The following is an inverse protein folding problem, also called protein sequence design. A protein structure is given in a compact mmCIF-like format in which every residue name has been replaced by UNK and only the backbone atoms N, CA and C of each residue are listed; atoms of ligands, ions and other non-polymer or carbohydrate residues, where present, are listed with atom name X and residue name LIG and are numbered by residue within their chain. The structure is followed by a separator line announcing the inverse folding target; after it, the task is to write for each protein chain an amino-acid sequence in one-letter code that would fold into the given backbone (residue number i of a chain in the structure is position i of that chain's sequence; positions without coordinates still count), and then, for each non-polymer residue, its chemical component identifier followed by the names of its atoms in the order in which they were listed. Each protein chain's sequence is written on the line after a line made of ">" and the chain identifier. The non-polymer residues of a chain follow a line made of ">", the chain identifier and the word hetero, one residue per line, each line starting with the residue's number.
data_IF_298645506355
#
_entry.id   IF_298645506355
#
_cell.length_a   1.000
_cell.length_b   1.000
_cell.length_c   1.000
_cell.angle_alpha   90.00
_cell.angle_beta   90.00
_cell.angle_gamma   90.00
#
_symmetry.space_group_name_H-M   'P 1'
#
loop_
_entity.id
_entity.type
_entity.pdbx_description
1 polymer ?
#
# COMPACT_ATOMS: atom_id res chain seq x y z
N UNK A 1 16.80 39.13 -14.02
CA UNK A 1 16.52 38.81 -15.60
C UNK A 1 17.48 37.33 -16.04
N UNK A 2 16.81 36.59 -15.79
CA UNK A 2 18.17 35.30 -16.40
C UNK A 2 16.82 34.41 -17.33
N UNK A 3 16.94 34.70 -18.30
CA UNK A 3 15.56 34.33 -19.54
C UNK A 3 16.74 32.95 -20.53
N UNK A 4 16.06 31.94 -19.86
CA UNK A 4 16.86 30.73 -20.36
C UNK A 4 15.78 30.08 -21.43
N UNK A 5 15.52 29.76 -22.53
CA UNK A 5 14.45 29.63 -23.05
C UNK A 5 14.73 28.26 -22.92
N UNK A 6 13.42 27.97 -22.38
CA UNK A 6 13.10 26.44 -21.97
C UNK A 6 13.09 25.96 -23.76
N UNK A 7 14.13 24.75 -23.92
CA UNK A 7 13.75 24.08 -25.03
C UNK A 7 12.36 23.28 -24.80
N UNK A 8 11.39 23.34 -25.76
CA UNK A 8 9.75 22.28 -25.98
C UNK A 8 9.88 20.85 -25.58
N UNK A 9 9.79 19.86 -25.08
CA UNK A 9 9.71 18.46 -23.92
C UNK A 9 9.33 17.83 -26.08
N UNK A 10 10.08 17.13 -25.59
CA UNK A 10 10.60 15.68 -27.12
C UNK A 10 9.12 15.39 -26.54
N UNK A 11 7.97 15.37 -27.95
CA UNK A 11 6.86 14.35 -28.22
C UNK A 11 7.19 12.54 -27.64
N UNK A 12 6.56 12.05 -26.90
CA UNK A 12 6.70 11.09 -26.00
C UNK A 12 6.03 9.68 -26.97
N UNK A 13 6.74 8.79 -27.70
CA UNK A 13 6.06 7.79 -28.61
C UNK A 13 5.76 6.67 -27.62
N UNK A 14 4.21 6.73 -27.35
CA UNK A 14 4.28 5.61 -27.00
C UNK A 14 4.25 3.88 -27.27
N UNK A 15 5.43 3.45 -27.36
CA UNK A 15 5.48 1.48 -27.40
C UNK A 15 4.55 0.83 -26.40
N UNK A 16 3.39 0.30 -26.74
CA UNK A 16 2.81 -0.75 -26.03
C UNK A 16 3.73 -2.43 -25.83
N UNK A 17 3.86 -2.64 -25.07
CA UNK A 17 4.81 -4.32 -25.52
C UNK A 17 4.18 -5.25 -24.36
N UNK A 18 2.59 -5.80 -24.29
CA UNK A 18 2.18 -6.38 -23.73
C UNK A 18 2.73 -8.23 -24.45
N UNK A 19 3.18 -8.48 -23.00
CA UNK A 19 3.81 -10.45 -23.10
C UNK A 19 3.38 -10.68 -21.63
N UNK A 20 2.79 -10.99 -21.06
CA UNK A 20 1.65 -12.58 -21.68
C UNK A 20 2.38 -13.42 -21.38
N UNK A 21 1.70 -14.51 -20.44
CA UNK A 21 2.03 -16.19 -19.95
C UNK A 21 2.97 -16.25 -18.93
N UNK A 22 2.89 -17.07 -17.74
CA UNK A 22 1.30 -18.16 -18.11
C UNK A 22 1.96 -18.47 -16.22
N UNK A 23 1.22 -18.85 -15.23
CA UNK A 23 0.46 -19.94 -14.46
C UNK A 23 1.46 -21.28 -14.32
N UNK A 24 1.62 -21.28 -12.67
CA UNK A 24 1.87 -22.71 -12.29
C UNK A 24 1.13 -22.51 -11.02
N UNK A 25 0.34 -23.83 -10.60
CA UNK A 25 0.01 -23.78 -9.29
C UNK A 25 0.86 -25.04 -8.87
N UNK A 26 1.64 -25.17 -7.34
CA UNK A 26 1.77 -26.49 -7.27
C UNK A 26 1.20 -26.36 -5.59
N UNK A 27 0.31 -27.40 -4.87
CA UNK A 27 -0.06 -27.62 -3.89
C UNK A 27 0.59 -28.88 -3.29
N UNK A 28 1.17 -28.82 -2.40
CA UNK A 28 1.78 -30.03 -1.44
C UNK A 28 1.91 -29.84 0.01
N UNK A 29 0.88 -30.98 0.51
CA UNK A 29 0.66 -31.44 1.89
C UNK A 29 1.44 -32.51 1.87
N UNK A 30 2.42 -32.62 3.42
CA UNK A 30 1.89 -33.32 4.55
C UNK A 30 2.94 -33.43 5.49
N UNK A 31 2.49 -33.35 6.64
CA UNK A 31 2.67 -33.67 7.93
C UNK A 31 3.76 -35.31 8.31
N UNK A 32 4.82 -35.06 9.27
CA UNK A 32 4.85 -35.87 10.40
C UNK A 32 6.14 -35.40 11.34
N UNK A 33 6.40 -35.34 12.63
CA UNK A 33 6.24 -35.95 13.63
C UNK A 33 7.66 -36.08 14.23
N UNK A 34 7.89 -35.65 15.20
CA UNK A 34 8.86 -35.91 15.82
C UNK A 34 9.23 -35.72 17.83
N UNK A 35 8.88 -36.47 18.58
CA UNK A 35 8.28 -36.30 19.76
C UNK A 35 9.62 -36.13 20.91
N UNK A 36 9.18 -35.39 21.97
CA UNK A 36 9.29 -35.39 23.09
C UNK A 36 11.15 -35.78 23.69
N UNK A 37 11.43 -34.42 24.59
CA UNK A 37 11.53 -34.90 26.18
C UNK A 37 11.92 -33.74 26.62
N UNK A 38 11.43 -33.34 27.87
CA UNK A 38 12.50 -32.54 28.77
C UNK A 38 13.32 -32.10 30.48
N UNK A 39 13.20 -31.06 29.85
CA UNK A 39 13.75 -31.26 31.27
C UNK A 39 13.65 -29.91 32.31
N UNK A 40 12.95 -29.95 32.89
CA UNK A 40 12.64 -29.32 34.12
C UNK A 40 13.70 -29.06 34.87
N UNK A 41 13.97 -27.91 35.36
CA UNK A 41 14.52 -27.83 36.26
C UNK A 41 13.87 -26.51 37.54
N UNK A 42 13.62 -26.15 38.74
CA UNK A 42 12.74 -24.82 39.53
C UNK A 42 13.71 -24.00 40.08
N UNK A 43 13.36 -22.56 39.98
CA UNK A 43 12.88 -21.90 40.87
C UNK A 43 11.83 -20.55 40.68
N UNK A 44 11.30 -20.43 41.65
CA UNK A 44 10.42 -19.63 41.69
C UNK A 44 10.42 -18.34 41.63
N UNK A 45 10.03 -17.06 41.38
CA UNK A 45 9.78 -15.96 42.20
C UNK A 45 8.72 -15.87 41.13
N UNK A 46 7.74 -15.45 42.49
CA UNK A 46 6.14 -15.26 41.78
C UNK A 46 5.68 -13.71 41.75
N UNK A 47 5.50 -13.46 40.36
CA UNK A 47 4.83 -12.14 39.79
C UNK A 47 4.32 -12.23 38.63
N UNK A 48 2.51 -12.84 39.12
CA UNK A 48 1.92 -13.03 38.06
C UNK A 48 1.11 -11.74 38.09
N UNK A 49 1.23 -10.99 37.18
CA UNK A 49 0.47 -10.03 36.40
C UNK A 49 -0.75 -10.66 35.43
N UNK A 50 -2.03 -10.32 36.22
CA UNK A 50 -2.91 -11.10 36.15
C UNK A 50 -3.55 -11.22 34.49
N UNK A 51 -3.18 -13.15 34.03
CA UNK A 51 -3.51 -13.26 32.94
C UNK A 51 -4.80 -12.93 32.40
N UNK A 52 -4.99 -11.43 31.97
CA UNK A 52 -5.96 -11.49 30.87
C UNK A 52 -5.10 -12.35 29.68
N UNK A 53 -5.34 -13.30 29.35
CA UNK A 53 -5.38 -14.02 28.21
C UNK A 53 -5.97 -12.80 26.85
N UNK A 54 -5.32 -12.81 26.46
CA UNK A 54 -5.46 -11.32 24.91
C UNK A 54 -7.19 -12.65 24.33
N UNK A 55 -8.43 -11.97 24.31
CA UNK A 55 -9.06 -12.58 23.76
C UNK A 55 -8.95 -12.53 22.23
N UNK A 56 -8.83 -13.27 21.89
CA UNK A 56 -8.32 -13.35 20.24
C UNK A 56 -9.58 -13.42 20.01
N UNK A 57 -9.59 -12.03 19.21
CA UNK A 57 -11.00 -12.03 18.23
C UNK A 57 -11.49 -13.19 17.57
N UNK A 58 -12.70 -13.74 17.44
CA UNK A 58 -12.91 -14.68 16.56
C UNK A 58 -13.39 -14.18 15.30
N UNK A 59 -12.07 -15.02 14.02
CA UNK A 59 -12.52 -14.12 13.21
C UNK A 59 -13.63 -14.74 12.75
N UNK A 60 -14.88 -13.98 12.03
CA UNK A 60 -16.19 -14.28 11.30
C UNK A 60 -15.37 -14.64 10.15
N UNK A 61 -15.55 -16.18 9.92
CA UNK A 61 -15.11 -16.96 8.82
C UNK A 61 -16.02 -16.09 7.39
N UNK A 62 -17.18 -15.67 7.79
CA UNK A 62 -18.15 -15.07 6.25
C UNK A 62 -17.58 -13.72 6.13
N UNK A 63 -16.97 -12.93 7.19
CA UNK A 63 -16.50 -11.62 6.62
C UNK A 63 -15.27 -11.85 5.74
N UNK A 64 -14.03 -12.36 6.48
CA UNK A 64 -12.96 -12.69 5.37
C UNK A 64 -13.27 -13.16 3.31
N UNK A 65 -14.29 -13.76 3.49
CA UNK A 65 -15.00 -14.13 1.86
C UNK A 65 -15.90 -12.79 1.59
N UNK A 66 -16.32 -12.17 2.33
CA UNK A 66 -16.62 -11.02 1.50
C UNK A 66 -16.12 -9.57 1.55
N UNK A 67 -14.89 -9.58 2.19
CA UNK A 67 -13.87 -9.05 1.94
C UNK A 67 -13.27 -9.28 0.71
N UNK A 68 -13.22 -10.35 0.32
CA UNK A 68 -12.35 -11.04 -0.72
C UNK A 68 -13.14 -10.72 -2.17
N UNK A 69 -14.39 -11.10 -1.91
CA UNK A 69 -15.53 -10.84 -3.07
C UNK A 69 -15.66 -8.88 -3.43
N UNK A 70 -15.14 -8.18 -2.33
CA UNK A 70 -15.72 -6.88 -2.61
C UNK A 70 -13.58 -6.27 -3.47
N UNK A 71 -13.37 -7.20 -2.95
CA UNK A 71 -11.68 -6.67 -3.73
C UNK A 71 -11.91 -6.81 -5.73
N UNK A 72 -12.57 -5.70 -6.49
CA UNK A 72 -12.65 -5.92 -7.86
C UNK A 72 -11.40 -5.59 -8.56
N UNK A 73 -10.76 -6.65 -9.67
CA UNK A 73 -9.68 -5.45 -10.34
C UNK A 73 -10.39 -4.35 -11.30
N UNK A 74 -11.36 -4.08 -11.67
CA UNK A 74 -11.95 -2.96 -12.53
C UNK A 74 -12.08 -2.19 -11.26
N UNK A 75 -12.53 -2.44 -9.80
CA UNK A 75 -12.05 -1.43 -8.71
C UNK A 75 -11.15 -0.96 -8.54
N UNK A 76 -9.95 -1.37 -8.50
CA UNK A 76 -8.75 -1.83 -8.43
C UNK A 76 -7.83 -0.76 -9.40
N UNK A 77 -8.12 -0.99 -10.77
CA UNK A 77 -8.13 -0.28 -11.92
C UNK A 77 -8.17 0.83 -12.47
N UNK A 78 -9.55 1.16 -11.70
CA UNK A 78 -10.44 2.52 -11.53
C UNK A 78 -9.26 3.58 -10.53
N UNK A 79 -9.07 3.07 -9.99
CA UNK A 79 -8.24 3.94 -7.89
C UNK A 79 -6.40 4.04 -9.20
N UNK A 80 -6.22 3.31 -9.61
CA UNK A 80 -4.70 3.22 -10.05
C UNK A 80 -4.94 4.56 -11.56
N UNK A 81 -5.93 4.52 -12.49
CA UNK A 81 -6.33 5.27 -13.42
C UNK A 81 -6.42 6.82 -13.15
N UNK A 82 -7.33 6.63 -12.08
CA UNK A 82 -7.48 8.16 -11.26
C UNK A 82 -5.87 8.78 -10.62
N UNK A 83 -5.41 7.83 -10.21
CA UNK A 83 -4.03 8.39 -9.42
C UNK A 83 -2.91 8.43 -11.01
N UNK A 84 -2.49 7.44 -11.95
CA UNK A 84 -1.85 8.07 -12.76
C UNK A 84 -2.43 9.32 -13.69
N UNK A 85 -3.70 9.47 -13.97
CA UNK A 85 -4.06 10.97 -14.26
C UNK A 85 -3.84 12.46 -13.63
N UNK A 86 -3.83 11.84 -12.34
CA UNK A 86 -3.37 13.13 -11.32
C UNK A 86 -1.67 13.34 -11.69
N UNK A 87 -1.27 12.43 -11.60
CA UNK A 87 0.51 11.91 -12.07
C UNK A 87 0.69 12.92 -13.09
N UNK A 88 0.30 12.45 -14.46
CA UNK A 88 0.30 13.19 -16.07
C UNK A 88 0.02 14.38 -15.77
N UNK A 89 -1.38 15.04 -15.35
CA UNK A 89 -1.30 16.12 -14.77
C UNK A 89 -0.67 17.19 -14.30
N UNK A 90 -0.04 16.75 -13.50
CA UNK A 90 1.08 17.49 -12.47
C UNK A 90 2.56 16.99 -12.59
N UNK A 91 2.84 17.08 -13.60
CA UNK A 91 4.39 16.89 -14.36
C UNK A 91 4.91 15.70 -14.38
N UNK A 92 4.23 14.48 -14.22
CA UNK A 92 4.04 13.07 -14.49
C UNK A 92 5.14 12.49 -12.71
N UNK A 93 4.14 13.39 -11.91
CA UNK A 93 5.05 12.86 -10.71
C UNK A 93 3.74 12.33 -9.38
N UNK A 94 3.66 12.26 -8.53
CA UNK A 94 2.87 12.58 -6.93
C UNK A 94 3.90 12.62 -6.04
N UNK A 95 5.45 13.34 -6.26
CA UNK A 95 5.89 13.28 -5.23
C UNK A 95 5.89 14.21 -3.87
N UNK A 96 6.28 13.74 -2.55
CA UNK A 96 5.79 14.57 -1.51
C UNK A 96 5.64 15.85 -1.76
N UNK A 97 5.61 17.31 -1.23
CA UNK A 97 5.69 18.62 -1.55
C UNK A 97 5.31 19.49 -2.72
N UNK A 98 4.57 18.28 -3.96
CA UNK A 98 3.97 18.81 -5.32
C UNK A 98 2.62 18.66 -5.52
N UNK A 99 1.98 19.57 -6.11
CA UNK A 99 0.68 19.83 -6.65
C UNK A 99 0.25 18.28 -6.90
N UNK A 100 0.94 17.35 -7.29
CA UNK A 100 0.73 15.75 -7.14
C UNK A 100 0.37 15.44 -6.31
N UNK A 101 1.20 15.56 -5.51
CA UNK A 101 0.54 15.02 -4.20
C UNK A 101 -0.44 15.58 -3.15
N UNK A 102 -0.68 16.51 -3.40
CA UNK A 102 -1.89 17.08 -2.82
C UNK A 102 -3.13 16.85 -3.23
N UNK A 103 -2.94 16.87 -4.82
CA UNK A 103 -4.40 16.33 -5.30
C UNK A 103 -4.46 15.22 -5.33
N UNK A 104 -3.51 14.54 -5.07
CA UNK A 104 -3.95 12.50 -4.52
C UNK A 104 -4.30 12.79 -3.27
N UNK A 105 -3.90 13.17 -2.20
CA UNK A 105 -4.91 13.66 -1.18
C UNK A 105 -6.03 14.02 -1.13
N UNK A 106 -6.38 14.89 -1.90
CA UNK A 106 -7.72 15.63 -2.07
C UNK A 106 -8.78 13.87 -2.49
N UNK A 107 -8.18 13.44 -3.69
CA UNK A 107 -8.81 12.27 -4.21
C UNK A 107 -8.75 11.13 -3.31
N UNK A 108 -7.79 10.54 -2.22
CA UNK A 108 -8.20 9.99 -1.30
C UNK A 108 -8.79 10.16 -0.30
N UNK A 109 -9.18 11.34 0.03
CA UNK A 109 -10.08 11.85 1.10
C UNK A 109 -11.66 11.91 0.73
N UNK A 110 -11.21 11.87 -0.79
CA UNK A 110 -12.81 12.18 -1.46
C UNK A 110 -13.66 10.45 -1.25
N UNK A 111 -12.69 9.66 -1.68
CA UNK A 111 -12.89 8.16 -2.25
C UNK A 111 -13.30 7.79 -0.91
N UNK A 112 -12.49 7.82 0.24
CA UNK A 112 -12.72 7.47 1.87
C UNK A 112 -14.12 8.10 2.05
N UNK A 113 -14.38 9.63 2.50
CA UNK A 113 -15.67 10.10 2.70
C UNK A 113 -16.82 9.92 2.21
N UNK A 114 -16.58 9.41 0.73
CA UNK A 114 -17.77 9.17 0.02
C UNK A 114 -18.40 7.41 0.52
N UNK A 115 -17.27 6.39 0.65
CA UNK A 115 -17.60 5.15 1.67
C UNK A 115 -17.82 5.52 3.30
N UNK A 116 -18.22 6.36 3.13
CA UNK A 116 -18.68 6.92 4.93
C UNK A 116 -17.77 6.55 5.62
N UNK A 117 -16.27 7.08 5.78
CA UNK A 117 -15.28 7.23 6.79
C UNK A 117 -14.77 8.29 7.47
N UNK A 118 -14.36 8.53 8.36
CA UNK A 118 -13.64 9.90 9.40
C UNK A 118 -12.64 9.70 8.35
N UNK A 119 -12.00 11.01 7.89
CA UNK A 119 -10.56 11.18 7.49
C UNK A 119 -9.76 12.25 8.45
N UNK A 120 -8.84 11.75 9.17
CA UNK A 120 -8.00 12.68 10.00
C UNK A 120 -6.84 13.05 9.14
N UNK A 121 -5.86 13.76 9.25
CA UNK A 121 -4.72 13.88 8.68
C UNK A 121 -3.88 14.34 9.71
N UNK A 122 -2.71 13.33 9.22
CA UNK A 122 -1.27 13.43 10.43
C UNK A 122 -0.01 14.06 9.68
N UNK A 123 0.27 15.73 9.90
CA UNK A 123 1.09 16.02 9.07
C UNK A 123 2.62 15.67 9.55
N UNK A 124 3.78 15.58 8.67
CA UNK A 124 5.17 15.78 9.11
C UNK A 124 5.60 15.97 8.32
N UNK A 125 6.71 16.32 8.99
CA UNK A 125 8.26 16.97 8.02
C UNK A 125 8.91 15.55 7.43
N UNK A 126 8.89 16.78 6.12
CA UNK A 126 10.13 15.92 5.33
C UNK A 126 11.07 16.71 4.43
N UNK A 127 12.27 16.09 4.42
CA UNK A 127 13.38 16.82 3.90
C UNK A 127 13.05 16.30 2.38
N UNK A 128 13.00 17.37 1.36
CA UNK A 128 12.93 17.56 0.22
C UNK A 128 14.45 17.49 -0.45
N UNK A 129 14.58 16.76 -1.93
CA UNK A 129 15.71 17.07 -2.44
C UNK A 129 15.34 16.97 -4.13
N UNK A 130 15.90 18.72 -4.54
CA UNK A 130 15.92 19.32 -6.01
C UNK A 130 16.79 18.71 -6.88
N UNK A 131 16.47 18.13 -7.51
CA UNK A 131 17.84 17.90 -8.81
C UNK A 131 18.30 19.54 -9.85
N UNK A 132 18.82 20.02 -9.26
CA UNK A 132 19.38 21.37 -10.03
C UNK A 132 20.04 21.57 -11.49
N UNK A 133 20.70 20.48 -11.62
CA UNK A 133 21.39 20.13 -13.12
C UNK A 133 21.49 18.41 -13.09
N UNK A 134 21.29 17.90 -14.72
CA UNK A 134 20.66 16.87 -14.97
C UNK A 134 22.36 15.75 -14.68
N UNK A 135 22.05 14.36 -14.37
CA UNK A 135 22.94 13.67 -13.96
C UNK A 135 23.70 13.43 -15.34
#
# INVERSE_FOLDING_TARGET
>A
MNQNPQQPPPARRRALIIAGIALAFVAGAIVALSALRPSEDPLALSSTPGSSTPETPSSDPDLATELQEAVTLDGVMRHLEALQDIADDNGGNRFTATGGHEASVDYVTEVLTDAGYEVTFDEFEVTVYEENEPA
#
